data_IF_969035384249
#
_entry.id   IF_969035384249
#
_cell.length_a   1.000
_cell.length_b   1.000
_cell.length_c   1.000
_cell.angle_alpha   90.00
_cell.angle_beta   90.00
_cell.angle_gamma   90.00
#
_symmetry.space_group_name_H-M   'P 1'
#
loop_
_entity.id
_entity.type
_entity.pdbx_description
1 polymer ?
#
# COMPACT_ATOMS: atom_id res chain seq x y z
N UNK A 1 -53.55 18.73 -31.64
CA UNK A 1 -52.96 17.91 -32.98
C UNK A 1 -52.17 18.97 -33.71
N UNK A 2 -51.31 19.69 -33.15
CA UNK A 2 -49.80 19.35 -33.70
C UNK A 2 -48.69 19.08 -33.15
N UNK A 3 -47.83 18.63 -34.05
CA UNK A 3 -46.47 17.62 -34.01
C UNK A 3 -45.44 19.12 -34.21
N UNK A 4 -44.70 19.92 -33.04
CA UNK A 4 -43.95 20.40 -33.77
C UNK A 4 -42.10 20.24 -33.03
N UNK A 5 -41.19 19.46 -33.64
CA UNK A 5 -40.22 18.85 -33.23
C UNK A 5 -39.36 19.68 -32.67
N UNK A 6 -38.45 18.59 -32.04
CA UNK A 6 -37.09 18.84 -31.13
C UNK A 6 -35.93 18.90 -32.15
N UNK A 7 -35.89 20.07 -32.81
CA UNK A 7 -34.49 20.47 -33.17
C UNK A 7 -33.17 20.96 -32.23
N UNK A 8 -32.36 20.17 -31.50
CA UNK A 8 -31.58 20.56 -31.00
C UNK A 8 -31.02 22.02 -30.99
N UNK A 9 -31.38 23.03 -30.73
CA UNK A 9 -30.67 24.49 -30.60
C UNK A 9 -29.03 23.79 -29.59
N UNK A 10 -28.05 23.28 -30.12
CA UNK A 10 -26.70 23.37 -29.29
C UNK A 10 -26.95 24.79 -29.33
N UNK A 11 -26.57 25.40 -28.25
CA UNK A 11 -25.83 26.31 -27.74
C UNK A 11 -24.37 26.14 -28.08
N UNK A 12 -24.08 26.45 -29.38
CA UNK A 12 -22.39 27.31 -29.66
C UNK A 12 -22.25 28.31 -29.01
N UNK A 13 -21.96 28.01 -27.69
CA UNK A 13 -21.21 29.46 -26.25
C UNK A 13 -20.54 29.93 -27.57
N UNK A 14 -20.13 30.97 -28.13
CA UNK A 14 -19.16 32.16 -28.91
C UNK A 14 -17.71 31.92 -27.76
N UNK A 15 -16.94 31.56 -28.08
CA UNK A 15 -15.78 31.94 -27.64
C UNK A 15 -15.46 33.78 -27.40
N UNK A 16 -15.71 34.21 -25.93
CA UNK A 16 -15.19 35.24 -25.78
C UNK A 16 -13.68 35.92 -25.83
N UNK A 17 -13.20 35.69 -27.12
CA UNK A 17 -12.01 36.50 -27.23
C UNK A 17 -11.98 37.33 -28.43
N UNK A 18 -12.57 38.43 -28.19
CA UNK A 18 -12.37 39.93 -28.06
C UNK A 18 -11.40 40.47 -27.61
N UNK A 19 -9.98 39.89 -27.22
CA UNK A 19 -9.20 40.85 -26.73
C UNK A 19 -8.16 40.98 -27.83
N UNK A 20 -7.74 41.82 -28.54
CA UNK A 20 -6.94 42.44 -29.48
C UNK A 20 -5.61 42.37 -28.86
N UNK A 21 -4.76 41.35 -28.77
CA UNK A 21 -3.27 40.99 -29.02
C UNK A 21 -3.10 39.40 -29.56
N UNK A 22 -4.01 38.89 -29.89
CA UNK A 22 -3.08 37.16 -30.27
C UNK A 22 -2.14 37.60 -31.75
N UNK A 23 -1.30 37.50 -31.46
CA UNK A 23 -0.45 37.48 -33.16
C UNK A 23 -0.80 36.24 -33.03
N UNK A 24 -1.27 36.25 -34.72
CA UNK A 24 -1.06 35.59 -35.57
C UNK A 24 0.52 34.14 -35.38
N UNK A 25 0.50 33.58 -34.19
CA UNK A 25 1.30 32.31 -33.87
C UNK A 25 0.91 31.08 -35.23
N UNK A 26 2.55 31.27 -36.17
CA UNK A 26 2.61 30.19 -37.32
C UNK A 26 2.03 29.68 -37.01
N UNK A 27 1.68 28.74 -37.79
CA UNK A 27 0.59 27.06 -37.66
C UNK A 27 1.96 26.13 -37.37
N UNK A 28 3.10 26.74 -37.91
CA UNK A 28 4.52 25.59 -37.50
C UNK A 28 5.29 26.27 -36.07
N UNK A 29 4.05 27.34 -35.38
CA UNK A 29 5.28 27.51 -34.42
C UNK A 29 4.38 27.25 -32.68
N UNK A 30 2.75 27.16 -33.30
CA UNK A 30 1.67 26.36 -32.66
C UNK A 30 1.65 24.92 -32.39
N UNK A 31 2.28 24.49 -33.54
CA UNK A 31 2.58 22.58 -33.49
C UNK A 31 3.46 22.48 -32.86
N UNK A 32 4.73 23.17 -32.83
CA UNK A 32 6.03 23.42 -31.75
C UNK A 32 6.05 23.51 -30.24
N UNK A 33 4.70 24.37 -29.96
CA UNK A 33 4.44 24.79 -28.48
C UNK A 33 3.17 23.49 -28.10
N UNK A 34 2.63 22.55 -28.91
CA UNK A 34 1.32 21.46 -28.39
C UNK A 34 2.93 20.50 -28.56
N UNK A 35 3.86 20.13 -29.01
CA UNK A 35 4.85 19.15 -28.86
C UNK A 35 5.79 19.22 -27.69
N UNK A 36 5.78 20.50 -27.58
CA UNK A 36 6.39 20.75 -25.86
C UNK A 36 5.66 20.54 -24.83
N UNK A 37 4.51 20.54 -24.69
CA UNK A 37 3.31 20.46 -23.49
C UNK A 37 3.27 18.96 -23.99
N UNK A 38 3.23 17.92 -25.07
CA UNK A 38 2.77 16.61 -24.98
C UNK A 38 4.13 15.87 -24.42
N UNK A 39 5.58 16.74 -24.56
CA UNK A 39 6.72 16.08 -23.44
C UNK A 39 6.36 16.52 -22.44
N UNK A 40 6.08 18.12 -22.14
CA UNK A 40 6.18 18.03 -20.37
C UNK A 40 5.46 17.20 -19.99
N UNK A 41 3.51 17.26 -20.36
CA UNK A 41 3.02 16.06 -20.04
C UNK A 41 3.61 14.67 -19.81
N UNK A 42 4.03 14.31 -20.45
CA UNK A 42 4.81 12.73 -20.29
C UNK A 42 5.69 12.54 -19.26
N UNK A 43 6.63 13.57 -19.18
CA UNK A 43 8.05 13.83 -17.87
C UNK A 43 7.03 13.69 -17.04
N UNK A 44 6.38 14.54 -16.66
CA UNK A 44 5.50 15.25 -15.28
C UNK A 44 4.60 13.59 -15.08
N UNK A 45 3.93 13.00 -16.25
CA UNK A 45 3.26 11.23 -15.78
C UNK A 45 4.50 10.83 -14.95
N UNK A 46 5.50 10.79 -15.94
CA UNK A 46 6.73 9.80 -15.40
C UNK A 46 7.43 10.04 -14.15
N UNK A 47 7.65 11.40 -13.77
CA UNK A 47 7.93 11.50 -12.55
C UNK A 47 7.04 11.56 -11.52
N UNK A 48 5.87 11.18 -11.75
CA UNK A 48 4.64 10.75 -10.48
C UNK A 48 4.75 9.67 -10.32
N UNK A 49 5.30 8.84 -11.64
CA UNK A 49 5.17 7.28 -11.29
C UNK A 49 6.15 6.54 -10.97
N UNK A 50 7.42 7.29 -11.07
CA UNK A 50 8.69 6.88 -10.15
C UNK A 50 8.16 7.52 -9.11
N UNK A 51 7.90 8.05 -8.42
CA UNK A 51 7.78 8.86 -7.02
C UNK A 51 6.76 7.63 -7.00
N UNK A 52 5.34 7.24 -7.12
CA UNK A 52 4.80 6.11 -6.61
C UNK A 52 5.69 5.01 -5.88
N UNK A 53 6.29 4.22 -7.25
CA UNK A 53 7.06 3.23 -6.54
C UNK A 53 7.78 3.00 -6.20
N UNK A 54 8.07 4.64 -5.27
CA UNK A 54 9.61 4.99 -4.39
C UNK A 54 8.73 4.79 -3.04
N UNK A 55 7.09 5.40 -3.24
CA UNK A 55 6.66 5.26 -2.09
C UNK A 55 6.13 4.00 -1.54
N UNK A 56 5.70 2.75 -2.56
CA UNK A 56 5.60 1.78 -2.53
C UNK A 56 6.92 1.05 -2.15
N UNK A 57 7.83 1.16 -2.38
CA UNK A 57 8.93 0.39 -2.20
C UNK A 57 9.66 0.60 -0.71
N UNK A 58 9.20 1.94 -0.41
CA UNK A 58 9.49 2.71 1.03
C UNK A 58 8.58 1.96 2.17
N UNK A 59 7.15 1.85 1.66
CA UNK A 59 5.95 1.77 2.59
C UNK A 59 6.41 -0.56 2.78
N UNK A 60 6.77 -1.10 1.72
CA UNK A 60 6.66 -2.32 1.82
C UNK A 60 8.35 -2.76 2.79
N UNK A 61 9.22 -1.79 2.78
CA UNK A 61 10.66 -2.03 3.59
C UNK A 61 10.02 -1.89 5.04
N UNK A 62 9.15 -1.04 4.83
CA UNK A 62 8.61 -0.20 6.90
C UNK A 62 7.98 -1.17 6.67
N UNK A 63 7.11 -2.08 6.72
CA UNK A 63 5.84 -2.93 6.63
C UNK A 63 6.93 -4.62 7.03
N UNK A 64 7.81 -4.74 6.35
CA UNK A 64 9.09 -5.74 6.50
C UNK A 64 10.05 -5.52 7.70
N UNK A 65 10.52 -4.42 8.12
CA UNK A 65 11.05 -4.26 9.07
C UNK A 65 10.15 -3.95 10.51
N UNK A 66 8.55 -3.52 10.61
CA UNK A 66 8.39 -3.98 11.58
C UNK A 66 7.64 -5.46 11.97
N UNK A 67 7.25 -5.95 10.95
CA UNK A 67 6.85 -7.34 11.02
C UNK A 67 8.52 -8.30 11.49
N UNK A 68 9.62 -7.66 11.12
CA UNK A 68 11.08 -8.46 11.77
C UNK A 68 11.19 -8.00 12.94
N UNK A 69 10.96 -6.95 13.30
CA UNK A 69 10.68 -6.75 14.93
C UNK A 69 9.45 -7.57 16.18
N UNK A 70 8.41 -8.04 15.34
CA UNK A 70 7.52 -8.71 16.00
C UNK A 70 8.04 -9.74 16.84
N UNK A 71 7.34 -10.02 18.18
CA UNK A 71 8.19 -10.96 18.78
C UNK A 71 7.54 -12.67 17.59
N UNK A 72 8.51 -13.57 17.68
CA UNK A 72 8.07 -14.82 17.76
C UNK A 72 6.74 -15.65 17.52
N UNK A 73 5.87 -15.45 19.14
CA UNK A 73 4.60 -15.90 19.36
C UNK A 73 3.64 -14.73 18.77
N UNK A 74 3.88 -13.87 18.37
CA UNK A 74 3.24 -13.23 17.42
C UNK A 74 3.11 -13.18 15.83
N UNK A 75 3.93 -13.45 15.51
CA UNK A 75 4.38 -13.80 14.11
C UNK A 75 3.42 -15.11 13.70
N UNK A 76 3.14 -15.77 14.33
CA UNK A 76 2.76 -17.46 14.24
C UNK A 76 1.74 -17.31 14.83
N UNK A 77 0.83 -16.16 15.22
CA UNK A 77 -0.67 -16.15 15.50
C UNK A 77 -1.43 -15.54 14.17
N UNK A 78 -2.60 -16.16 14.38
CA UNK A 78 -3.83 -15.14 13.51
C UNK A 78 -4.05 -14.11 14.16
N UNK A 79 -4.23 -13.14 13.34
CA UNK A 79 -4.79 -11.93 13.94
C UNK A 79 -5.83 -11.39 14.77
N UNK A 80 -6.86 -12.72 14.39
CA UNK A 80 -7.89 -12.24 14.69
C UNK A 80 -7.72 -12.95 16.60
N UNK A 81 -6.66 -13.93 17.00
CA UNK A 81 -6.34 -14.45 17.91
C UNK A 81 -5.70 -13.06 18.92
N UNK A 82 -4.67 -12.84 18.08
CA UNK A 82 -3.81 -11.67 18.75
C UNK A 82 -4.35 -10.40 19.24
N UNK A 83 -5.42 -9.68 18.15
CA UNK A 83 -6.89 -8.98 18.71
C UNK A 83 -7.33 -9.43 20.05
N UNK A 84 -7.96 -10.51 20.18
CA UNK A 84 -8.67 -11.47 21.32
C UNK A 84 -7.91 -10.77 22.59
N UNK A 85 -6.62 -11.80 22.18
CA UNK A 85 -5.83 -12.38 23.62
C UNK A 85 -4.77 -11.18 24.20
N UNK A 86 -4.82 -10.28 23.23
CA UNK A 86 -3.73 -9.12 23.55
C UNK A 86 -4.72 -7.69 23.54
N UNK A 87 -5.55 -7.46 22.76
CA UNK A 87 -6.12 -6.30 22.09
C UNK A 87 -5.60 -5.64 21.42
N UNK A 88 -4.70 -6.29 20.33
CA UNK A 88 -3.90 -5.57 19.57
C UNK A 88 -2.34 -4.98 19.86
N UNK A 89 -2.41 -5.04 21.61
CA UNK A 89 -1.10 -4.43 21.94
C UNK A 89 0.33 -5.36 21.95
N UNK A 90 1.37 -5.25 21.32
CA UNK A 90 2.68 -5.67 21.36
C UNK A 90 3.20 -6.18 22.71
N UNK A 91 3.13 -4.97 23.22
CA UNK A 91 3.91 -4.51 24.37
C UNK A 91 3.37 -5.73 25.36
N UNK A 92 2.07 -5.89 25.57
CA UNK A 92 0.86 -7.12 26.29
C UNK A 92 1.95 -8.06 25.92
N UNK A 93 2.25 -8.12 25.04
CA UNK A 93 2.90 -9.95 24.40
C UNK A 93 4.45 -10.10 24.98
N UNK A 94 5.30 -9.05 25.00
CA UNK A 94 6.77 -9.13 25.74
C UNK A 94 6.45 -9.21 27.42
N UNK A 95 5.37 -8.90 27.93
CA UNK A 95 5.64 -8.64 29.29
C UNK A 95 5.78 -10.39 29.87
N UNK A 96 4.67 -11.14 28.69
CA UNK A 96 4.52 -13.02 29.09
C UNK A 96 5.73 -13.33 29.36
N UNK A 97 6.24 -13.91 30.51
CA UNK A 97 7.30 -14.69 30.47
C UNK A 97 7.41 -15.82 29.28
N UNK A 98 8.51 -15.52 28.18
CA UNK A 98 8.43 -16.53 27.41
C UNK A 98 9.67 -17.50 27.95
N UNK A 99 9.23 -18.37 28.95
CA UNK A 99 9.99 -19.89 29.15
C UNK A 99 9.92 -20.48 28.08
N UNK A 100 11.13 -20.14 26.98
CA UNK A 100 11.28 -21.18 26.39
C UNK A 100 12.40 -21.53 26.98
N UNK A 101 12.32 -23.00 27.59
CA UNK A 101 13.07 -23.73 27.92
C UNK A 101 13.77 -24.59 27.11
N UNK A 102 15.13 -24.48 27.09
CA UNK A 102 16.09 -25.02 25.80
C UNK A 102 15.70 -26.18 25.44
N UNK A 103 15.74 -27.05 24.47
CA UNK A 103 15.36 -28.06 24.33
C UNK A 103 16.74 -29.06 25.00
N UNK A 104 17.65 -28.49 25.59
CA UNK A 104 19.08 -29.08 26.32
C UNK A 104 18.42 -29.37 27.87
N UNK A 105 17.63 -28.77 28.21
CA UNK A 105 16.70 -28.88 29.36
C UNK A 105 15.65 -29.85 29.56
N UNK A 106 15.01 -30.66 28.45
CA UNK A 106 14.03 -31.33 28.83
C UNK A 106 14.75 -32.59 29.30
N UNK A 107 14.66 -33.36 30.50
CA UNK A 107 14.95 -34.56 31.72
C UNK A 107 14.36 -35.53 30.30
N UNK A 108 15.29 -36.46 29.42
CA UNK A 108 14.84 -37.38 28.81
C UNK A 108 13.92 -38.63 29.32
N UNK A 109 12.83 -38.90 28.85
CA UNK A 109 12.05 -39.62 29.26
C UNK A 109 12.59 -40.72 30.17
N UNK A 110 11.93 -40.87 31.34
CA UNK A 110 13.09 -42.18 32.03
C UNK A 110 12.33 -43.14 30.91
N UNK A 111 13.18 -44.37 30.95
CA UNK A 111 13.37 -45.45 30.02
C UNK A 111 11.96 -46.42 30.78
N UNK A 112 11.30 -46.69 29.81
CA UNK A 112 9.80 -48.21 30.38
C UNK A 112 9.36 -48.62 30.84
N UNK A 113 11.34 -49.54 30.87
CA UNK A 113 12.41 -50.72 31.27
C UNK A 113 12.55 -50.04 32.98
N UNK A 114 12.51 -48.83 33.42
CA UNK A 114 12.75 -48.40 35.08
C UNK A 114 11.49 -47.78 35.64
N UNK A 115 10.72 -47.42 34.68
CA UNK A 115 8.79 -47.49 35.84
C UNK A 115 8.90 -48.60 36.39
N UNK A 116 9.16 -49.75 36.02
CA UNK A 116 8.66 -51.02 36.74
C UNK A 116 9.57 -51.27 38.24
N UNK A 117 10.74 -50.63 38.18
CA UNK A 117 11.43 -50.54 39.33
C UNK A 117 11.11 -50.01 40.49
N UNK A 118 10.49 -48.89 40.32
CA UNK A 118 9.95 -47.80 40.95
C UNK A 118 8.69 -48.12 41.62
N UNK A 119 7.65 -49.18 40.91
CA UNK A 119 6.62 -49.18 41.90
C UNK A 119 6.46 -50.12 42.98
N UNK A 120 7.63 -50.33 44.12
CA UNK A 120 7.75 -51.32 44.79
C UNK A 120 7.33 -50.34 46.18
#
# INVERSE_FOLDING_TARGET
MSIYNHEDTLYLREPLYKNSSISLVKSSDYNAIIENFDIEVRDKIRSLENQLRFDIDELMLKAECEIQELPTKVKNMKLKDFITKYNGDISKVALEPTFDFPSSLRIPEIPPALKKLLKK
#
